data_IF_031650433686
#
_entry.id   IF_031650433686
#
_cell.length_a   1.000
_cell.length_b   1.000
_cell.length_c   1.000
_cell.angle_alpha   90.00
_cell.angle_beta   90.00
_cell.angle_gamma   90.00
#
_symmetry.space_group_name_H-M   'P 1'
#
loop_
_entity.id
_entity.type
_entity.pdbx_description
1 polymer ?
#
# COMPACT_ATOMS: atom_id res chain seq x y z
N UNK A 1 72.82 -10.56 36.00
CA UNK A 1 71.44 -11.16 35.98
C UNK A 1 70.74 -9.96 35.48
N UNK A 2 70.54 -10.03 34.17
CA UNK A 2 69.08 -9.06 34.02
C UNK A 2 67.65 -9.92 33.52
N UNK A 3 67.08 -9.60 34.78
CA UNK A 3 65.45 -10.07 34.65
C UNK A 3 64.53 -9.20 33.65
N UNK A 4 64.26 -9.34 32.17
CA UNK A 4 63.57 -8.97 31.19
C UNK A 4 62.09 -9.21 32.02
N UNK A 5 61.05 -7.89 32.22
CA UNK A 5 59.93 -8.01 32.65
C UNK A 5 59.18 -7.49 31.12
N UNK A 6 58.18 -8.72 30.81
CA UNK A 6 57.25 -8.80 29.57
C UNK A 6 56.31 -8.35 29.91
N UNK A 7 55.92 -6.68 30.13
CA UNK A 7 54.44 -6.35 30.12
C UNK A 7 53.43 -6.58 28.95
N UNK A 8 52.53 -7.77 29.37
CA UNK A 8 51.85 -7.74 28.18
C UNK A 8 50.38 -6.58 28.45
N UNK A 9 50.17 -6.06 27.19
CA UNK A 9 49.37 -5.38 27.03
C UNK A 9 48.31 -5.67 26.25
N UNK A 10 47.17 -5.89 27.15
CA UNK A 10 46.08 -6.64 26.35
C UNK A 10 45.88 -5.47 25.95
N UNK A 11 45.12 -5.27 24.71
CA UNK A 11 44.36 -4.77 23.77
C UNK A 11 42.74 -4.95 23.98
N UNK A 12 42.24 -4.42 24.60
CA UNK A 12 40.63 -4.63 24.72
C UNK A 12 40.03 -3.83 23.29
N UNK A 13 40.05 -4.56 22.52
CA UNK A 13 38.80 -4.05 20.87
C UNK A 13 37.58 -4.33 22.19
N UNK A 14 37.26 -2.61 21.91
CA UNK A 14 36.11 -2.63 22.15
C UNK A 14 34.85 -2.51 20.96
N UNK A 15 34.21 -3.36 20.66
CA UNK A 15 33.63 -3.66 19.23
C UNK A 15 32.12 -2.75 19.24
N UNK A 16 32.45 -1.32 19.26
CA UNK A 16 30.77 -0.95 19.44
C UNK A 16 29.59 -1.44 18.23
N UNK A 17 29.06 -2.20 18.58
CA UNK A 17 27.58 -2.65 17.63
C UNK A 17 26.69 -2.00 17.79
N UNK A 18 26.84 -0.96 16.51
CA UNK A 18 25.70 0.07 16.51
C UNK A 18 24.06 -0.58 15.84
N UNK A 19 23.74 -1.17 16.77
CA UNK A 19 22.09 -1.76 16.80
C UNK A 19 21.45 -0.10 16.47
N UNK A 20 21.15 -0.18 15.10
CA UNK A 20 20.42 0.13 13.94
C UNK A 20 19.04 -0.18 13.92
N UNK A 21 18.18 0.34 15.18
CA UNK A 21 16.61 0.09 15.57
C UNK A 21 15.91 0.74 14.46
N UNK A 22 15.77 -0.10 13.65
CA UNK A 22 14.30 0.23 12.47
C UNK A 22 13.50 -0.30 13.18
N UNK A 23 12.79 1.16 13.18
CA UNK A 23 11.41 2.10 13.68
C UNK A 23 10.25 1.51 12.50
N UNK A 24 9.71 0.18 12.29
CA UNK A 24 8.78 -0.07 12.21
C UNK A 24 7.48 0.68 12.14
N UNK A 25 7.45 1.94 11.58
CA UNK A 25 6.07 2.73 11.34
C UNK A 25 4.54 1.69 11.22
N UNK A 26 4.03 1.27 12.12
CA UNK A 26 2.70 0.77 12.03
C UNK A 26 1.60 1.46 11.59
N UNK A 27 1.20 1.10 10.36
CA UNK A 27 0.26 2.29 9.42
C UNK A 27 -0.92 1.13 10.16
N UNK A 28 -1.61 1.94 11.16
CA UNK A 28 -3.15 1.12 11.30
C UNK A 28 -4.17 1.39 10.46
N UNK A 29 -5.41 0.34 9.92
CA UNK A 29 -6.57 0.59 9.12
C UNK A 29 -7.49 0.68 10.42
N UNK A 30 -8.66 0.47 9.30
CA UNK A 30 -9.74 0.45 10.20
C UNK A 30 -9.97 -0.50 11.18
N UNK A 31 -11.33 -1.21 11.75
CA UNK A 31 -11.74 -2.47 12.09
C UNK A 31 -11.73 -3.52 11.84
N UNK A 32 -11.61 -3.92 10.09
CA UNK A 32 -12.03 -4.88 10.13
C UNK A 32 -10.26 -5.38 9.32
N UNK A 33 -10.46 -6.71 9.49
CA UNK A 33 -9.02 -6.87 9.46
C UNK A 33 -8.92 -7.63 7.90
N UNK A 34 -7.27 -7.39 7.42
CA UNK A 34 -6.70 -8.10 6.33
C UNK A 34 -6.87 -9.57 6.80
N UNK A 35 -6.51 -10.24 5.62
CA UNK A 35 -6.01 -11.17 5.26
C UNK A 35 -4.55 -11.30 5.50
N UNK A 36 -3.75 -11.61 6.11
CA UNK A 36 -2.28 -11.44 5.95
C UNK A 36 -1.55 -11.80 4.35
N UNK A 37 -1.02 -10.74 3.87
CA UNK A 37 -0.38 -11.77 2.38
C UNK A 37 -1.09 -10.50 1.33
N UNK A 38 -2.59 -10.05 1.37
CA UNK A 38 -3.19 -9.20 0.48
C UNK A 38 -2.94 -8.69 0.03
N UNK A 39 -2.89 -8.03 -1.49
CA UNK A 39 -1.88 -7.46 -2.02
C UNK A 39 -3.03 -6.91 -3.14
N UNK A 40 -3.31 -5.34 -3.41
CA UNK A 40 -3.96 -4.74 -4.45
C UNK A 40 -3.10 -4.36 -5.76
N UNK A 41 -3.46 -4.70 -7.10
CA UNK A 41 -2.48 -4.16 -7.98
C UNK A 41 -2.98 -3.81 -9.13
N UNK A 42 -2.80 -3.20 -9.73
CA UNK A 42 -2.79 -2.81 -11.49
C UNK A 42 -2.23 -3.92 -12.80
N UNK A 43 -3.76 -4.51 -12.88
CA UNK A 43 -3.40 -5.63 -13.93
C UNK A 43 -2.39 -5.00 -15.12
N UNK A 44 -3.42 -3.97 -16.12
CA UNK A 44 -2.54 -3.35 -17.42
C UNK A 44 -1.98 -1.77 -17.35
N UNK A 45 -1.73 -1.18 -15.91
CA UNK A 45 -1.12 -0.19 -15.87
C UNK A 45 -0.10 -0.23 -14.89
N UNK A 46 0.93 0.44 -15.73
CA UNK A 46 2.65 0.48 -14.33
C UNK A 46 3.47 1.99 -14.71
N UNK A 47 4.08 2.08 -13.44
CA UNK A 47 4.67 3.16 -13.49
C UNK A 47 5.38 4.03 -14.65
N UNK A 48 5.53 4.90 -14.59
CA UNK A 48 5.55 5.70 -15.89
C UNK A 48 4.99 5.96 -17.26
N UNK A 49 3.87 4.73 -17.11
CA UNK A 49 2.97 4.55 -18.50
C UNK A 49 2.16 5.74 -18.97
N UNK A 50 2.37 5.94 -20.44
CA UNK A 50 1.46 6.73 -21.23
C UNK A 50 0.34 6.29 -21.87
N UNK A 51 -1.20 6.66 -21.17
CA UNK A 51 -2.11 6.20 -21.64
C UNK A 51 -2.95 7.26 -22.22
N UNK A 52 -4.13 6.61 -23.39
CA UNK A 52 -5.19 7.70 -24.06
C UNK A 52 -6.31 7.79 -23.29
N UNK A 53 -7.20 8.70 -22.92
CA UNK A 53 -8.22 8.72 -21.97
C UNK A 53 -9.33 8.52 -23.19
N UNK A 54 -10.88 7.52 -23.11
CA UNK A 54 -10.32 7.11 -21.76
C UNK A 54 -9.71 5.42 -21.50
N UNK A 55 -9.40 5.30 -20.48
CA UNK A 55 -8.31 3.89 -20.50
C UNK A 55 -8.80 3.06 -19.61
N UNK A 56 -9.10 1.78 -19.84
CA UNK A 56 -9.69 0.62 -19.09
C UNK A 56 -8.53 0.25 -17.92
N UNK A 57 -8.46 0.56 -17.09
CA UNK A 57 -8.20 -0.17 -16.26
C UNK A 57 -8.23 -1.75 -15.22
N UNK A 58 -7.55 -2.49 -15.52
CA UNK A 58 -7.93 -3.72 -14.89
C UNK A 58 -7.15 -3.62 -13.69
N UNK A 59 -7.88 -4.48 -12.64
CA UNK A 59 -7.74 -4.44 -10.85
C UNK A 59 -7.52 -5.74 -10.68
N UNK A 60 -6.33 -6.01 -9.74
CA UNK A 60 -5.86 -7.24 -9.27
C UNK A 60 -6.15 -7.11 -7.48
N UNK A 61 -6.17 -8.29 -7.27
CA UNK A 61 -6.66 -9.05 -5.83
C UNK A 61 -6.08 -10.42 -5.69
N UNK A 62 -5.00 -10.74 -4.59
CA UNK A 62 -4.49 -11.67 -4.55
C UNK A 62 -4.92 -12.48 -3.07
N UNK A 63 -4.76 -13.49 -2.67
CA UNK A 63 -4.86 -13.88 -1.24
C UNK A 63 -6.30 -14.74 -1.32
N UNK A 64 -6.77 -14.91 0.08
CA UNK A 64 -8.34 -15.79 0.61
C UNK A 64 -9.06 -14.30 0.41
N UNK A 65 -8.73 -13.34 0.50
CA UNK A 65 -9.50 -12.52 0.52
C UNK A 65 -11.04 -12.11 -0.89
N UNK A 66 -12.18 -11.75 -0.20
CA UNK A 66 -12.95 -11.56 -1.53
C UNK A 66 -13.18 -10.31 -2.24
N UNK A 67 -13.45 -10.41 -3.25
CA UNK A 67 -13.90 -8.77 -3.99
C UNK A 67 -15.82 -8.95 -3.76
N UNK A 68 -16.34 -8.29 -2.48
CA UNK A 68 -17.81 -7.81 -2.33
C UNK A 68 -19.07 -6.56 -2.91
N UNK A 69 -19.49 -6.48 -2.91
CA UNK A 69 -20.34 -4.83 -3.25
C UNK A 69 -19.94 -4.33 -2.22
N UNK A 70 -20.13 -2.84 -2.27
CA UNK A 70 -20.04 -2.02 -1.01
C UNK A 70 -21.14 -2.17 -0.29
N UNK A 71 -21.90 -2.52 0.87
CA UNK A 71 -22.60 -2.67 1.71
C UNK A 71 -22.78 -4.14 2.73
N UNK A 72 -21.52 -4.91 1.80
CA UNK A 72 -22.06 -6.26 2.31
C UNK A 72 -21.23 -6.54 2.86
N UNK A 73 -21.35 -6.87 4.11
CA UNK A 73 -20.71 -7.19 5.61
C UNK A 73 -20.57 -8.74 5.49
N UNK A 74 -19.43 -9.01 4.48
CA UNK A 74 -19.30 -10.40 4.91
C UNK A 74 -17.87 -10.86 4.97
N UNK A 75 -17.34 -11.87 5.57
CA UNK A 75 -16.17 -11.92 5.94
C UNK A 75 -14.94 -11.78 5.36
N UNK A 76 -14.02 -11.28 5.38
CA UNK A 76 -12.98 -11.45 4.64
C UNK A 76 -12.86 -10.81 3.09
N UNK A 77 -13.46 -10.03 2.93
CA UNK A 77 -14.33 -9.36 1.64
C UNK A 77 -13.98 -7.83 1.88
N UNK A 78 -13.87 -6.85 0.21
CA UNK A 78 -14.12 -5.45 0.22
C UNK A 78 -14.59 -5.38 -1.16
N UNK A 79 -13.84 -4.01 -1.53
CA UNK A 79 -13.85 -3.80 -2.65
C UNK A 79 -13.08 -2.53 -3.30
N UNK A 80 -12.62 -2.49 -4.09
CA UNK A 80 -11.53 -1.60 -4.78
C UNK A 80 -12.10 0.19 -4.58
N UNK A 81 -10.61 0.99 -4.50
CA UNK A 81 -11.29 2.19 -4.33
C UNK A 81 -9.83 2.80 -5.27
N UNK A 82 -9.76 3.86 -5.81
CA UNK A 82 -8.88 4.83 -6.79
C UNK A 82 -8.72 5.58 -6.65
N UNK A 83 -7.31 5.96 -5.93
CA UNK A 83 -6.96 7.39 -5.50
C UNK A 83 -6.10 8.06 -6.24
N UNK A 84 -6.20 9.13 -6.85
CA UNK A 84 -6.25 9.95 -8.39
C UNK A 84 -5.72 11.32 -7.69
N UNK A 85 -4.38 11.54 -7.99
CA UNK A 85 -3.70 12.98 -7.81
C UNK A 85 -3.66 13.75 -5.82
N UNK A 86 -3.78 12.41 -5.05
CA UNK A 86 -3.98 12.49 -3.57
C UNK A 86 -3.41 11.43 -2.53
N UNK A 87 -3.65 11.61 -1.77
CA UNK A 87 -3.61 10.46 -0.17
C UNK A 87 -4.37 10.38 0.50
N UNK A 88 -4.59 9.10 0.97
CA UNK A 88 -5.74 8.63 2.21
C UNK A 88 -4.71 9.18 3.13
N UNK A 89 -5.70 9.95 4.27
CA UNK A 89 -4.00 10.59 5.42
C UNK A 89 -4.88 9.97 6.68
N UNK A 90 -6.25 9.07 6.57
CA UNK A 90 -6.73 8.93 7.60
C UNK A 90 -7.26 7.46 7.10
N UNK A 91 -6.40 6.08 7.75
CA UNK A 91 -7.10 4.86 7.60
C UNK A 91 -8.09 4.01 8.18
N UNK A 92 -8.89 5.03 9.54
CA UNK A 92 -9.77 4.86 10.30
C UNK A 92 -11.07 5.50 9.83
N UNK A 93 -11.08 6.32 8.73
CA UNK A 93 -12.36 6.85 8.39
C UNK A 93 -12.62 6.23 6.58
N UNK A 94 -13.99 6.47 6.62
CA UNK A 94 -14.77 6.21 5.27
C UNK A 94 -13.50 6.77 4.09
N UNK A 95 -13.28 6.05 3.22
CA UNK A 95 -12.51 7.12 1.85
C UNK A 95 -13.56 7.82 1.40
N UNK A 96 -12.84 9.17 1.08
CA UNK A 96 -14.27 10.11 0.52
C UNK A 96 -14.62 9.77 -0.90
N UNK A 97 -15.20 10.30 -1.24
CA UNK A 97 -16.40 10.26 -2.18
C UNK A 97 -15.64 11.40 -3.25
N UNK A 98 -14.59 12.57 -3.08
CA UNK A 98 -13.58 12.53 -4.20
C UNK A 98 -12.67 11.69 -5.04
N UNK A 99 -12.54 10.48 -4.48
CA UNK A 99 -12.01 8.96 -5.03
C UNK A 99 -13.03 8.32 -5.85
N UNK A 100 -12.69 7.44 -6.73
CA UNK A 100 -13.20 6.48 -7.62
C UNK A 100 -13.28 5.07 -6.88
N UNK A 101 -15.14 4.81 -6.42
CA UNK A 101 -14.84 4.14 -5.51
C UNK A 101 -16.11 2.92 -6.51
N UNK A 102 -15.82 1.60 -6.33
CA UNK A 102 -16.16 0.44 -7.18
C UNK A 102 -17.08 -0.24 -6.43
N UNK A 103 -18.54 0.14 -6.25
CA UNK A 103 -19.51 -0.05 -5.32
C UNK A 103 -20.08 -1.25 -5.58
N UNK A 104 -19.74 -2.36 -6.61
CA UNK A 104 -20.73 -3.20 -7.32
C UNK A 104 -19.73 -4.64 -7.25
N UNK A 105 -18.45 -4.30 -7.07
CA UNK A 105 -17.00 -5.00 -6.62
C UNK A 105 -17.39 -5.45 -8.33
N UNK A 106 -16.91 -4.14 -9.02
CA UNK A 106 -16.41 -4.19 -10.30
C UNK A 106 -14.46 -4.38 -9.89
N UNK A 107 -14.04 -5.09 -11.23
CA UNK A 107 -12.40 -5.50 -11.21
C UNK A 107 -11.76 -4.43 -12.12
N UNK A 108 -12.40 -3.88 -13.02
CA UNK A 108 -12.15 -2.75 -13.98
C UNK A 108 -12.88 -1.50 -13.92
N UNK A 109 -12.19 -0.98 -14.38
CA UNK A 109 -12.67 0.66 -15.27
C UNK A 109 -12.35 1.40 -16.06
N UNK A 110 -13.63 1.98 -17.03
CA UNK A 110 -12.63 3.02 -17.85
C UNK A 110 -12.82 4.20 -17.34
N UNK A 111 -11.21 4.36 -17.27
CA UNK A 111 -11.15 5.97 -16.25
C UNK A 111 -10.65 7.17 -17.33
N UNK A 112 -11.25 8.31 -16.73
CA UNK A 112 -11.19 9.25 -17.65
C UNK A 112 -10.57 10.28 -17.09
N UNK A 113 -9.16 10.76 -17.40
CA UNK A 113 -8.55 11.57 -16.91
C UNK A 113 -8.51 13.05 -17.65
N UNK A 114 -7.91 14.51 -17.98
CA UNK A 114 -7.65 14.91 -18.28
C UNK A 114 -6.08 14.41 -18.91
N UNK A 115 -5.71 15.09 -20.29
CA UNK A 115 -4.21 15.43 -20.15
C UNK A 115 -3.41 15.61 -19.19
N UNK A 116 -2.28 15.06 -19.21
CA UNK A 116 -1.07 15.84 -17.92
C UNK A 116 -0.40 13.92 -17.44
N UNK A 117 -0.16 14.92 -16.23
CA UNK A 117 0.69 13.79 -15.25
C UNK A 117 -0.08 13.51 -14.10
N UNK A 118 -0.30 12.40 -13.91
CA UNK A 118 -1.24 11.77 -12.96
C UNK A 118 -1.00 10.90 -11.73
N UNK A 119 -0.96 11.10 -10.48
CA UNK A 119 -1.21 9.72 -9.68
C UNK A 119 -1.75 9.18 -9.25
N UNK A 120 -1.81 7.31 -9.22
CA UNK A 120 -2.65 6.66 -9.26
C UNK A 120 -2.10 5.99 -7.81
N UNK A 121 -2.95 5.30 -7.33
CA UNK A 121 -3.26 4.90 -6.20
C UNK A 121 -4.54 3.34 -6.01
N UNK A 122 -4.18 2.10 -5.87
CA UNK A 122 -5.36 1.73 -5.34
C UNK A 122 -5.15 1.37 -3.51
N UNK A 123 -6.45 1.19 -3.43
CA UNK A 123 -7.16 0.42 -1.87
C UNK A 123 -8.47 -0.22 -1.81
N UNK A 124 -7.95 -1.27 -0.91
CA UNK A 124 -8.40 -2.09 -0.57
C UNK A 124 -9.88 -1.82 0.49
N UNK A 125 -10.96 -1.27 0.45
CA UNK A 125 -11.82 -0.57 1.21
C UNK A 125 -12.88 -1.79 1.94
N UNK A 126 -13.66 -1.68 3.32
CA UNK A 126 -14.47 -2.81 3.44
C UNK A 126 -16.10 -2.41 3.16
N UNK A 127 -16.98 -3.22 3.79
CA UNK A 127 -18.35 -2.71 3.26
C UNK A 127 -18.96 -1.43 3.34
N UNK A 128 -17.96 -0.35 4.07
CA UNK A 128 -18.14 1.01 5.15
C UNK A 128 -17.24 1.36 4.19
N UNK A 129 -17.14 1.37 3.24
CA UNK A 129 -15.42 2.19 2.43
C UNK A 129 -14.54 2.54 3.76
N UNK A 130 -13.90 1.85 4.54
CA UNK A 130 -12.86 1.78 5.83
C UNK A 130 -11.73 0.77 5.26
N UNK A 131 -10.51 1.14 4.77
CA UNK A 131 -9.32 0.91 4.63
C UNK A 131 -9.22 -0.24 5.64
N UNK A 132 -9.08 -1.51 5.79
CA UNK A 132 -9.05 -2.74 6.48
C UNK A 132 -7.44 -2.71 7.13
N UNK A 133 -7.44 -3.03 7.94
CA UNK A 133 -6.00 -3.23 9.02
C UNK A 133 -5.50 -4.44 9.20
N UNK A 134 -4.10 -5.05 8.64
CA UNK A 134 -3.50 -3.58 7.89
C UNK A 134 -3.68 -3.51 6.73
N UNK A 135 -3.77 -1.74 6.57
CA UNK A 135 -4.37 -1.51 4.61
C UNK A 135 -3.78 -2.18 3.78
N UNK A 136 -4.56 -2.78 3.13
CA UNK A 136 -4.19 -3.16 1.66
C UNK A 136 -4.22 -2.72 0.71
N UNK A 137 -3.01 -1.93 0.16
CA UNK A 137 -2.80 -0.72 -0.66
C UNK A 137 -1.87 -1.25 -1.67
N UNK A 138 -2.01 -0.85 -3.19
CA UNK A 138 -0.73 -0.56 -3.86
C UNK A 138 0.34 0.51 -3.83
N UNK A 139 1.28 0.25 -4.48
CA UNK A 139 2.28 1.54 -4.66
C UNK A 139 1.65 2.59 -5.22
N UNK A 140 1.97 3.82 -5.15
CA UNK A 140 1.86 4.89 -5.68
C UNK A 140 2.74 4.80 -7.61
N UNK A 141 1.39 4.91 -8.25
CA UNK A 141 2.29 4.66 -9.80
C UNK A 141 1.82 6.49 -10.46
N UNK A 142 2.93 6.92 -11.06
CA UNK A 142 2.57 7.95 -12.10
C UNK A 142 2.66 7.64 -13.27
N UNK A 143 1.55 8.27 -14.12
CA UNK A 143 1.31 8.07 -15.32
C UNK A 143 1.44 9.19 -16.46
N UNK A 144 1.41 9.55 -17.48
CA UNK A 144 1.21 10.97 -17.93
C UNK A 144 -0.54 10.46 -19.22
N UNK A 145 -1.12 10.77 -19.10
CA UNK A 145 -2.31 11.12 -20.24
C UNK A 145 -2.17 11.57 -21.46
N UNK A 146 -2.05 11.47 -22.49
CA UNK A 146 -2.03 12.00 -23.79
C UNK A 146 -3.07 12.17 -24.78
#
# INVERSE_FOLDING_TARGET
>A
MLKSSFKIQTFIFLCFILIFSFSTVSVFGGETPSVPGTRVYFINLIEGQKIKSPYLVQLGLTSEMGIAPAMADWPDTGHHHIIIDSAITNMNKSISNKHIHLHKGETEISLKLPAGKHTIQLIFGDYSHIPHDPPVMSEVINITVE
#
